data_IF_087044260925
#
_entry.id   IF_087044260925
#
_cell.length_a   1.000
_cell.length_b   1.000
_cell.length_c   1.000
_cell.angle_alpha   90.00
_cell.angle_beta   90.00
_cell.angle_gamma   90.00
#
_symmetry.space_group_name_H-M   'P 1'
#
loop_
_entity.id
_entity.type
_entity.pdbx_description
1 polymer ?
#
# COMPACT_ATOMS: atom_id res chain seq x y z
N UNK A 1 -12.33 -4.72 -2.87
CA UNK A 1 -10.99 -4.44 -1.81
C UNK A 1 -9.82 -4.05 -2.21
N UNK A 2 -9.02 -3.15 -2.09
CA UNK A 2 -8.13 -2.75 -2.49
C UNK A 2 -7.00 -3.69 -0.98
N UNK A 3 -7.63 -3.64 0.05
CA UNK A 3 -6.53 -4.23 1.49
C UNK A 3 -6.70 -6.15 1.24
N UNK A 4 -8.06 -6.25 0.37
CA UNK A 4 -7.99 -7.74 -0.15
C UNK A 4 -6.70 -8.03 -0.93
N UNK A 5 -6.85 -7.43 -1.96
CA UNK A 5 -5.76 -7.88 -3.25
C UNK A 5 -4.21 -7.56 -2.33
N UNK A 6 -3.90 -6.85 -1.76
CA UNK A 6 -2.61 -6.49 -0.71
C UNK A 6 -2.54 -7.82 0.14
N UNK A 7 -3.25 -8.26 0.25
CA UNK A 7 -3.24 -9.82 1.60
C UNK A 7 -2.84 -10.64 0.54
N UNK A 8 -3.16 -11.04 -0.57
CA UNK A 8 -3.37 -11.89 -1.48
C UNK A 8 -1.53 -12.07 -1.95
N UNK A 9 -0.84 -10.52 -1.91
CA UNK A 9 0.22 -10.68 -2.60
C UNK A 9 1.29 -10.89 -1.06
N UNK A 10 0.83 -10.42 -0.14
CA UNK A 10 1.86 -10.02 1.13
C UNK A 10 0.65 -10.44 2.23
N UNK A 11 1.00 -11.92 2.52
CA UNK A 11 0.35 -13.03 3.20
C UNK A 11 0.81 -12.86 5.16
N UNK A 12 1.46 -12.08 4.96
CA UNK A 12 2.23 -11.39 6.33
C UNK A 12 1.16 -10.36 6.99
N UNK A 13 0.50 -9.53 6.07
CA UNK A 13 -0.34 -8.33 6.43
C UNK A 13 -1.63 -9.16 7.16
N UNK A 14 -2.02 -8.69 8.34
CA UNK A 14 -2.89 -9.28 9.12
C UNK A 14 -3.94 -8.49 8.52
N UNK A 15 -5.18 -9.63 9.02
CA UNK A 15 -6.88 -9.99 8.84
C UNK A 15 -7.71 -8.23 9.93
N UNK A 16 -6.63 -7.92 10.58
CA UNK A 16 -6.81 -7.31 12.31
C UNK A 16 -6.51 -5.48 11.71
N UNK A 17 -5.87 -5.18 10.55
CA UNK A 17 -5.66 -4.10 10.55
C UNK A 17 -7.08 -2.99 10.45
N UNK A 18 -8.04 -3.35 10.45
CA UNK A 18 -9.02 -2.53 9.76
C UNK A 18 -9.31 -1.88 8.47
N UNK A 19 -9.64 -0.63 8.24
CA UNK A 19 -9.77 -0.26 6.56
C UNK A 19 -8.34 -0.13 6.59
N UNK A 20 -8.16 0.28 4.93
CA UNK A 20 -7.07 0.83 4.46
C UNK A 20 -5.90 2.51 4.83
N UNK A 21 -6.63 3.10 5.69
CA UNK A 21 -6.41 4.30 6.00
C UNK A 21 -5.58 3.72 8.06
N UNK A 22 -5.71 2.79 8.38
CA UNK A 22 -4.71 2.38 10.13
C UNK A 22 -4.38 1.25 9.50
N UNK A 23 -3.89 1.45 8.76
CA UNK A 23 -2.95 0.08 8.65
C UNK A 23 -1.80 0.24 9.18
N UNK A 24 -1.21 2.08 8.78
CA UNK A 24 0.22 2.03 9.08
C UNK A 24 -0.24 1.89 10.54
N UNK A 25 -0.86 2.36 11.38
CA UNK A 25 -0.94 2.34 12.70
C UNK A 25 -0.86 0.85 13.26
N UNK A 26 -1.71 -0.27 12.83
CA UNK A 26 -2.25 -1.63 13.42
C UNK A 26 -1.05 -2.06 13.12
N UNK A 27 0.13 -2.13 12.24
CA UNK A 27 1.02 -2.62 11.86
C UNK A 27 2.09 -1.99 12.79
N UNK A 28 2.59 -0.63 13.08
CA UNK A 28 3.25 -0.55 13.79
C UNK A 28 3.44 -1.37 15.33
N UNK A 29 1.99 -1.15 15.51
CA UNK A 29 1.47 -1.47 17.14
C UNK A 29 2.15 -2.65 17.08
N UNK A 30 1.82 -3.79 16.32
CA UNK A 30 2.15 -5.47 15.89
C UNK A 30 4.12 -5.85 15.83
N UNK A 31 4.61 -3.88 15.72
CA UNK A 31 5.80 -4.69 15.64
C UNK A 31 6.55 -4.20 13.86
N UNK A 32 5.86 -4.26 13.38
CA UNK A 32 6.26 -4.21 11.82
C UNK A 32 6.84 -2.54 11.76
N UNK A 33 8.34 -2.13 11.21
CA UNK A 33 8.40 -1.07 10.61
C UNK A 33 8.21 -0.27 9.31
N UNK A 34 7.53 0.67 9.70
CA UNK A 34 6.96 1.81 8.92
C UNK A 34 8.16 2.91 8.62
N UNK A 35 7.82 3.46 7.30
CA UNK A 35 8.84 4.75 6.67
C UNK A 35 8.16 5.45 5.99
N UNK A 36 8.46 6.15 5.17
CA UNK A 36 8.36 7.12 3.70
C UNK A 36 9.18 6.68 2.60
N UNK A 37 10.37 5.85 2.98
CA UNK A 37 10.99 5.24 1.41
C UNK A 37 10.16 4.11 0.95
N UNK A 38 10.29 4.20 -0.20
CA UNK A 38 9.70 3.09 -1.16
C UNK A 38 10.71 1.66 -1.44
N UNK A 39 10.52 0.43 -0.88
CA UNK A 39 11.29 -0.70 -0.85
C UNK A 39 10.08 -1.47 -1.96
N UNK A 40 10.68 -2.36 -2.79
CA UNK A 40 9.77 -3.30 -3.73
C UNK A 40 9.78 -4.36 -2.26
N UNK A 41 8.57 -5.15 -2.19
CA UNK A 41 7.99 -5.71 -1.07
C UNK A 41 7.32 -4.89 -0.21
N UNK A 42 7.38 -3.97 0.22
CA UNK A 42 6.75 -3.12 1.01
C UNK A 42 5.19 -3.14 0.43
N UNK A 43 4.34 -2.84 1.59
CA UNK A 43 3.02 -1.99 1.17
C UNK A 43 3.03 -0.60 1.08
N UNK A 44 2.61 -0.08 0.09
CA UNK A 44 2.22 1.72 0.26
C UNK A 44 1.19 1.90 0.78
N UNK A 45 0.68 2.20 2.05
CA UNK A 45 -0.29 2.75 2.50
C UNK A 45 -1.13 4.04 2.43
N UNK A 46 -2.13 4.82 1.65
CA UNK A 46 -2.61 6.25 1.43
C UNK A 46 -3.80 6.24 2.14
N UNK A 47 -3.14 7.78 3.37
CA UNK A 47 -4.44 8.15 4.25
C UNK A 47 -5.90 8.30 3.71
N UNK A 48 -5.78 9.12 2.39
CA UNK A 48 -6.79 9.99 1.87
C UNK A 48 -7.87 9.36 1.76
N UNK A 49 -9.02 10.10 1.53
CA UNK A 49 -10.36 9.68 0.86
C UNK A 49 -11.27 9.04 2.25
N UNK A 50 -11.91 8.19 2.28
CA UNK A 50 -12.27 7.55 3.55
C UNK A 50 -12.40 6.32 3.74
N UNK A 51 -11.66 5.94 3.20
CA UNK A 51 -11.57 4.22 3.79
C UNK A 51 -9.87 4.65 3.57
N UNK A 52 -9.03 5.24 2.83
CA UNK A 52 -7.62 5.23 2.02
C UNK A 52 -7.47 4.43 1.35
N UNK A 53 -6.43 3.94 1.06
CA UNK A 53 -6.03 3.03 0.37
C UNK A 53 -4.64 2.13 0.14
N UNK A 54 -4.58 0.99 -0.38
CA UNK A 54 -3.30 0.46 -0.24
C UNK A 54 -3.02 -0.44 -1.01
N UNK A 55 -1.29 -0.89 -2.05
CA UNK A 55 -1.41 -1.59 -2.80
C UNK A 55 0.27 -1.95 -2.41
N UNK A 56 0.74 -3.25 -3.04
CA UNK A 56 1.83 -3.59 -2.90
C UNK A 56 2.87 -3.13 -3.62
N UNK A 57 3.96 -2.72 -3.70
CA UNK A 57 5.22 -2.33 -4.00
C UNK A 57 5.91 -3.39 -5.02
N UNK A 58 6.02 -3.45 -6.17
CA UNK A 58 6.56 -4.36 -7.05
C UNK A 58 7.70 -3.65 -7.91
N UNK A 59 8.19 -2.07 -7.82
CA UNK A 59 8.92 -1.88 -8.34
C UNK A 59 9.75 -0.62 -7.96
N UNK A 60 10.92 -0.07 -7.34
CA UNK A 60 11.07 1.28 -7.13
C UNK A 60 12.00 1.78 -7.99
N UNK A 61 11.70 3.06 -8.76
CA UNK A 61 12.91 3.77 -9.78
C UNK A 61 13.52 4.77 -8.39
N UNK A 62 12.73 5.91 -7.98
CA UNK A 62 12.54 6.32 -6.94
C UNK A 62 11.69 6.88 -6.45
N UNK A 63 11.68 7.55 -4.64
CA UNK A 63 10.79 7.83 -3.65
C UNK A 63 9.81 8.64 -4.33
N UNK A 64 10.05 9.26 -6.03
CA UNK A 64 8.81 9.66 -6.88
C UNK A 64 8.46 8.94 -7.20
N UNK A 65 8.68 7.66 -8.15
CA UNK A 65 8.36 6.87 -9.15
C UNK A 65 8.39 5.45 -8.52
N UNK A 66 7.08 5.03 -8.42
CA UNK A 66 7.03 3.54 -8.07
C UNK A 66 6.03 2.76 -8.77
N UNK A 67 6.09 1.33 -8.84
CA UNK A 67 5.03 0.77 -9.67
C UNK A 67 4.51 -0.60 -8.56
N UNK A 68 3.31 -0.45 -8.63
CA UNK A 68 2.59 -1.24 -7.76
C UNK A 68 1.45 -2.58 -8.41
N UNK A 69 1.23 -3.53 -7.76
CA UNK A 69 0.37 -4.23 -7.61
C UNK A 69 -0.78 -3.95 -6.95
N UNK A 70 -2.25 -3.67 -7.64
CA UNK A 70 -3.23 -2.91 -6.36
C UNK A 70 -4.44 -3.91 -6.94
N UNK A 71 -5.56 -3.39 -6.34
CA UNK A 71 -6.80 -3.84 -6.32
C UNK A 71 -8.03 -2.65 -6.19
N UNK A 72 -9.32 -3.28 -6.79
CA UNK A 72 -10.23 -1.97 -6.21
C UNK A 72 -9.82 -0.02 -7.03
N UNK A 73 -8.99 -0.18 -7.99
CA UNK A 73 -8.25 1.16 -8.43
C UNK A 73 -9.48 1.49 -9.72
N UNK A 74 -9.91 2.70 -9.24
CA UNK A 74 -11.02 2.54 -10.58
C UNK A 74 -12.46 1.60 -10.67
N UNK A 75 -12.76 1.14 -10.01
CA UNK A 75 -13.43 0.32 -9.71
C UNK A 75 -13.45 -0.95 -10.61
N UNK A 76 -12.10 -1.44 -10.45
CA UNK A 76 -11.27 -2.59 -10.97
C UNK A 76 -11.00 -3.29 -9.74
N UNK A 77 -11.47 -4.85 -9.60
CA UNK A 77 -11.68 -5.45 -8.72
C UNK A 77 -9.82 -6.83 -8.47
N UNK A 78 -9.76 -6.94 -10.07
CA UNK A 78 -8.41 -7.84 -9.59
C UNK A 78 -7.03 -7.05 -9.40
N UNK A 79 -6.57 -8.01 -8.94
CA UNK A 79 -4.81 -7.56 -8.96
C UNK A 79 -4.11 -7.05 -9.63
N UNK A 80 -3.18 -5.81 -9.95
CA UNK A 80 -3.10 -5.52 -11.29
C UNK A 80 -2.16 -4.50 -11.19
N UNK A 81 -1.11 -4.39 -12.13
CA UNK A 81 -0.33 -2.75 -12.83
C UNK A 81 -0.98 -2.13 -13.10
N UNK A 82 -2.05 -1.14 -12.68
CA UNK A 82 -3.00 -0.23 -13.39
C UNK A 82 -2.16 1.00 -14.05
N UNK A 83 -1.03 1.39 -13.14
CA UNK A 83 -0.44 2.76 -13.30
C UNK A 83 0.44 2.77 -13.85
N UNK A 84 0.89 1.82 -14.13
CA UNK A 84 2.77 1.84 -14.11
C UNK A 84 3.47 2.65 -13.25
N UNK A 85 4.81 3.46 -13.64
CA UNK A 85 4.79 4.08 -12.52
C UNK A 85 4.21 5.25 -12.10
N UNK A 86 4.28 5.76 -11.22
CA UNK A 86 3.49 6.93 -10.78
C UNK A 86 4.40 7.47 -9.30
N UNK A 87 4.12 8.63 -9.08
CA UNK A 87 4.23 9.26 -8.20
C UNK A 87 3.18 9.01 -6.95
N UNK A 88 4.13 8.27 -5.70
CA UNK A 88 2.73 8.20 -4.80
C UNK A 88 2.67 9.26 -3.80
N UNK A 89 3.45 10.27 -4.11
CA UNK A 89 3.39 11.50 -3.12
C UNK A 89 2.40 12.15 -3.54
N UNK A 90 1.56 11.92 -4.73
CA UNK A 90 0.54 12.99 -5.70
C UNK A 90 -0.50 12.24 -5.85
N UNK A 91 -0.67 10.81 -5.20
CA UNK A 91 -2.31 10.89 -5.37
C UNK A 91 -3.05 10.84 -4.04
N UNK A 92 -3.12 9.97 -3.24
CA UNK A 92 -4.13 10.09 -2.32
C UNK A 92 -3.68 10.56 -0.70
N UNK A 93 -3.42 11.60 -0.50
CA UNK A 93 -3.19 12.21 0.71
C UNK A 93 -1.72 11.59 0.78
N UNK A 94 -1.14 11.61 2.70
CA UNK A 94 -0.30 10.77 3.09
C UNK A 94 0.08 9.67 2.55
N UNK A 95 1.66 9.13 1.62
CA UNK A 95 2.14 8.00 1.88
C UNK A 95 2.49 7.86 3.11
N UNK A 96 2.55 6.19 3.36
CA UNK A 96 3.22 5.38 4.41
C UNK A 96 3.63 4.27 3.41
N UNK A 97 4.94 3.62 3.90
CA UNK A 97 4.98 2.22 3.72
C UNK A 97 5.42 1.18 4.72
N UNK A 98 4.96 0.02 4.80
CA UNK A 98 4.73 -1.08 5.94
C UNK A 98 5.80 -2.23 5.18
N UNK A 99 7.16 -2.71 6.21
CA UNK A 99 7.81 -3.28 5.69
C UNK A 99 7.91 -4.47 5.89
N UNK A 100 8.30 -6.08 5.23
CA UNK A 100 7.94 -6.80 5.21
C UNK A 100 9.25 -7.46 6.64
N UNK A 101 8.90 -7.78 7.92
CA UNK A 101 10.00 -7.99 8.98
C UNK A 101 10.72 -9.54 8.84
#
# INVERSE_FOLDING_TARGET
QCTWGVKELAPWASNWWGNANTWAIYASAQGYRIGNVPVAGAIAVWDGGEYGHVAYVTDVQSENSIQVLESNYKRQKQIANYRGYFNPNEFLGKVTYIYPN
#
